data_IF_868617270518
#
_entry.id   IF_868617270518
#
_cell.length_a   1.000
_cell.length_b   1.000
_cell.length_c   1.000
_cell.angle_alpha   90.00
_cell.angle_beta   90.00
_cell.angle_gamma   90.00
#
_symmetry.space_group_name_H-M   'P 1'
#
loop_
_entity.id
_entity.type
_entity.pdbx_description
1 polymer ?
#
# COMPACT_ATOMS: atom_id res chain seq x y z
N UNK A 1 -4.30 -16.01 -2.47
CA UNK A 1 -4.12 -14.78 -2.70
C UNK A 1 -3.65 -14.04 -1.60
N UNK A 2 -2.42 -13.56 -1.80
CA UNK A 2 -1.75 -12.96 -0.50
C UNK A 2 -1.55 -11.52 -0.40
N UNK A 3 -2.61 -10.77 0.39
CA UNK A 3 -2.47 -9.24 0.53
C UNK A 3 -1.07 -9.70 1.82
N UNK A 4 0.32 -8.93 1.07
CA UNK A 4 1.07 -8.91 1.96
C UNK A 4 0.97 -7.95 2.86
N UNK A 5 0.21 -8.35 3.90
CA UNK A 5 0.27 -7.49 5.07
C UNK A 5 2.02 -7.31 5.93
N UNK A 6 2.39 -6.18 5.31
CA UNK A 6 3.68 -5.91 6.06
C UNK A 6 3.11 -5.79 7.96
N UNK A 7 3.40 -6.37 8.31
CA UNK A 7 2.60 -6.18 10.00
C UNK A 7 4.09 -5.40 10.44
N UNK A 8 2.98 -3.96 10.49
CA UNK A 8 4.07 -3.05 11.20
C UNK A 8 3.80 -2.83 12.94
N UNK A 9 3.82 -3.30 13.70
CA UNK A 9 4.17 -3.52 15.08
C UNK A 9 5.01 -2.06 15.32
N UNK A 10 4.38 -0.84 15.01
CA UNK A 10 4.43 0.11 15.81
C UNK A 10 3.32 0.96 15.26
N UNK A 11 2.08 1.45 16.36
CA UNK A 11 1.10 2.42 16.14
C UNK A 11 1.72 3.67 15.13
N UNK A 12 1.48 3.63 14.20
CA UNK A 12 1.91 4.77 13.28
C UNK A 12 0.04 5.11 13.25
N UNK A 13 0.50 6.50 13.30
CA UNK A 13 -1.26 7.76 13.27
C UNK A 13 -2.33 7.57 12.08
N UNK A 14 -1.42 6.49 11.34
CA UNK A 14 -2.57 6.57 9.76
C UNK A 14 -3.36 6.31 9.74
N UNK A 15 -3.80 5.04 10.89
CA UNK A 15 -5.09 4.92 10.72
C UNK A 15 -6.50 5.48 10.59
N UNK A 16 -6.46 6.74 11.66
CA UNK A 16 -7.60 7.62 11.59
C UNK A 16 -8.03 7.97 10.41
N UNK A 17 -6.52 8.20 9.52
CA UNK A 17 -7.37 9.06 8.47
C UNK A 17 -7.72 8.30 7.35
N UNK A 18 -7.31 7.16 7.22
CA UNK A 18 -8.05 6.09 6.38
C UNK A 18 -9.36 6.07 6.45
N UNK A 19 -9.61 5.60 7.42
CA UNK A 19 -11.30 5.10 8.01
C UNK A 19 -11.91 6.05 8.40
N UNK A 20 -11.86 7.39 8.27
CA UNK A 20 -12.50 8.24 8.39
C UNK A 20 -13.00 8.89 6.81
N UNK A 21 -12.77 8.03 5.63
CA UNK A 21 -13.05 8.63 4.29
C UNK A 21 -12.46 10.00 4.16
N UNK A 22 -11.75 10.71 4.23
CA UNK A 22 -10.95 12.26 4.34
C UNK A 22 -10.45 11.43 2.65
N UNK A 23 -10.05 10.63 2.33
CA UNK A 23 -9.26 10.57 1.01
C UNK A 23 -9.03 8.81 0.56
N UNK A 24 -9.18 9.03 -0.80
CA UNK A 24 -8.93 7.93 -1.21
C UNK A 24 -7.35 7.26 -1.47
N UNK A 25 -6.57 8.01 -1.34
CA UNK A 25 -5.47 7.68 -1.26
C UNK A 25 -4.11 8.25 -0.59
N UNK A 26 -3.61 7.77 0.74
CA UNK A 26 -3.00 8.60 1.42
C UNK A 26 -1.16 7.72 1.49
N UNK A 27 -0.37 8.76 0.72
CA UNK A 27 0.92 8.58 0.78
C UNK A 27 1.74 8.32 2.23
N UNK A 28 2.30 7.52 2.61
CA UNK A 28 2.87 7.52 3.81
C UNK A 28 5.01 7.23 3.62
N UNK A 29 5.64 7.31 4.67
CA UNK A 29 6.95 7.34 4.16
C UNK A 29 7.20 6.00 4.15
N UNK A 30 8.04 5.32 3.49
CA UNK A 30 8.10 3.55 3.42
C UNK A 30 9.08 3.45 5.11
N UNK A 31 8.61 1.94 5.79
CA UNK A 31 9.52 1.72 6.70
C UNK A 31 10.39 1.13 6.27
N UNK A 32 11.09 0.62 4.64
CA UNK A 32 11.93 -0.39 4.20
C UNK A 32 13.10 0.48 4.02
N UNK A 33 12.90 1.49 3.17
CA UNK A 33 13.58 2.71 2.78
C UNK A 33 13.40 3.96 2.93
N UNK A 34 14.00 4.79 3.21
CA UNK A 34 14.27 6.60 3.81
C UNK A 34 13.56 7.50 2.79
N UNK A 35 13.88 7.03 1.64
CA UNK A 35 13.29 8.01 0.16
C UNK A 35 12.62 7.58 -0.39
N UNK A 36 12.27 6.43 -0.16
CA UNK A 36 10.61 5.94 -0.32
C UNK A 36 9.45 5.78 0.22
N UNK A 37 8.15 6.25 -0.56
CA UNK A 37 6.93 6.17 -0.56
C UNK A 37 6.00 5.24 -0.57
N UNK A 38 5.42 4.23 0.51
CA UNK A 38 4.01 3.70 0.12
C UNK A 38 2.81 4.67 -0.08
N UNK A 39 1.89 3.62 -0.95
CA UNK A 39 0.47 4.21 -0.92
C UNK A 39 -0.61 3.47 0.16
N UNK A 40 -1.17 4.01 0.66
CA UNK A 40 -2.69 3.31 0.94
C UNK A 40 -3.70 3.45 0.44
N UNK A 41 -4.40 2.61 0.05
CA UNK A 41 -6.05 3.04 -1.05
C UNK A 41 -7.00 2.76 0.00
N UNK A 42 -7.78 3.60 -0.29
CA UNK A 42 -9.15 3.11 1.11
C UNK A 42 -10.78 2.65 -0.31
N UNK A 43 -10.47 1.36 -0.64
CA UNK A 43 -11.73 0.56 -1.38
C UNK A 43 -13.34 1.05 -0.89
N UNK A 44 -13.12 1.89 -0.26
CA UNK A 44 -14.66 2.14 0.52
C UNK A 44 -15.02 3.90 0.39
N UNK A 45 -13.80 4.51 -0.36
CA UNK A 45 -13.75 5.87 -0.06
C UNK A 45 -14.49 5.93 -2.00
N UNK A 46 -15.96 7.07 -2.23
CA UNK A 46 -16.77 7.26 -3.32
C UNK A 46 -15.51 7.68 -4.12
N UNK A 47 -14.28 8.41 -4.34
CA UNK A 47 -13.34 8.53 -5.53
C UNK A 47 -12.72 7.02 -5.70
N UNK A 48 -12.59 6.07 -5.35
CA UNK A 48 -11.60 4.74 -5.82
C UNK A 48 -12.17 4.41 -6.91
N UNK A 49 -13.44 4.60 -7.56
CA UNK A 49 -14.06 4.50 -8.88
C UNK A 49 -13.01 5.31 -9.68
N UNK A 50 -12.41 6.07 -9.25
CA UNK A 50 -11.36 6.49 -10.45
C UNK A 50 -9.81 6.45 -10.68
N UNK A 51 -9.17 5.27 -9.82
CA UNK A 51 -8.42 4.73 -9.97
C UNK A 51 -8.30 3.42 -10.44
N UNK A 52 -7.36 3.33 -11.24
CA UNK A 52 -7.40 2.30 -12.47
C UNK A 52 -5.95 1.81 -12.85
N UNK A 53 -5.59 0.62 -12.79
CA UNK A 53 -4.68 -0.49 -13.01
C UNK A 53 -4.50 0.00 -15.18
N UNK A 54 -3.51 0.29 -15.02
CA UNK A 54 -2.82 0.52 -16.66
C UNK A 54 -2.43 -0.50 -17.08
N UNK A 55 -1.54 -1.58 -16.51
CA UNK A 55 -0.82 -2.19 -16.84
C UNK A 55 -0.30 -2.90 -15.75
N UNK A 56 -0.72 -4.57 -15.67
CA UNK A 56 -0.03 -5.65 -14.98
C UNK A 56 1.43 -6.23 -15.75
N UNK A 57 2.11 -6.63 -15.09
CA UNK A 57 3.53 -7.57 -15.35
C UNK A 57 3.42 -8.64 -14.40
N UNK A 58 4.27 -9.36 -15.44
CA UNK A 58 4.49 -10.55 -14.35
C UNK A 58 5.76 -10.45 -13.38
N UNK A 59 5.54 -10.95 -12.30
CA UNK A 59 6.47 -10.78 -11.11
C UNK A 59 6.91 -12.21 -11.07
N UNK A 60 8.11 -12.36 -11.56
CA UNK A 60 8.90 -13.79 -11.25
C UNK A 60 9.68 -13.34 -10.35
N UNK A 61 9.71 -14.37 -9.16
CA UNK A 61 10.89 -14.06 -8.12
C UNK A 61 12.28 -14.98 -8.76
N UNK A 62 13.03 -13.76 -8.48
CA UNK A 62 14.59 -14.42 -8.79
C UNK A 62 14.87 -15.43 -7.69
N UNK A 63 15.12 -16.57 -8.40
CA UNK A 63 15.65 -17.92 -7.55
C UNK A 63 16.29 -18.02 -6.57
N UNK A 64 17.47 -17.14 -6.60
CA UNK A 64 18.38 -16.82 -6.22
C UNK A 64 18.15 -16.19 -4.99
N UNK A 65 16.94 -15.64 -4.65
CA UNK A 65 16.71 -14.56 -3.45
C UNK A 65 16.07 -15.80 -2.14
N UNK A 66 15.59 -16.82 -2.26
CA UNK A 66 15.06 -17.85 -1.62
C UNK A 66 15.87 -18.62 -1.69
N UNK A 67 17.22 -18.82 -1.11
CA UNK A 67 18.33 -19.55 -0.96
C UNK A 67 18.91 -18.97 0.83
#
# INVERSE_FOLDING_TARGET
MGVVLFYLKKKQPYHQLIWQDDCAVLQVSSATITEEYNYLINPQHPAFTRIKVHRVENFTFDERLMQ
#
